data_IF_646762154667
#
_entry.id   IF_646762154667
#
_cell.length_a   1.000
_cell.length_b   1.000
_cell.length_c   1.000
_cell.angle_alpha   90.00
_cell.angle_beta   90.00
_cell.angle_gamma   90.00
#
_symmetry.space_group_name_H-M   'P 1'
#
loop_
_entity.id
_entity.type
_entity.pdbx_description
1 polymer ?
#
# COMPACT_ATOMS: atom_id res chain seq x y z
N UNK A 1 -0.69 -7.30 -12.07
CA UNK A 1 -0.47 -5.91 -10.97
C UNK A 1 0.28 -6.07 -9.46
N UNK A 2 -0.93 -6.93 -8.65
CA UNK A 2 -0.33 -6.88 -7.05
C UNK A 2 1.02 -7.55 -6.85
N UNK A 3 1.06 -8.73 -7.35
CA UNK A 3 2.01 -9.76 -6.74
C UNK A 3 3.53 -8.71 -7.79
N UNK A 4 3.00 -8.14 -8.99
CA UNK A 4 4.53 -7.06 -9.29
C UNK A 4 4.73 -6.03 -8.05
N UNK A 5 3.87 -5.41 -7.18
CA UNK A 5 3.93 -4.43 -6.35
C UNK A 5 4.58 -5.21 -5.13
N UNK A 6 4.39 -6.44 -4.74
CA UNK A 6 4.76 -7.00 -3.68
C UNK A 6 6.30 -7.73 -4.26
N UNK A 7 7.12 -7.86 -4.81
CA UNK A 7 8.24 -7.62 -5.62
C UNK A 7 8.53 -6.24 -5.82
N UNK A 8 8.00 -5.18 -5.90
CA UNK A 8 9.38 -4.02 -5.10
C UNK A 8 8.88 -3.25 -3.95
N UNK A 9 7.65 -4.25 -2.69
CA UNK A 9 7.98 -4.26 -1.95
C UNK A 9 9.20 -4.74 -0.80
N UNK A 10 9.40 -6.55 -1.73
CA UNK A 10 10.76 -6.69 -1.38
C UNK A 10 11.99 -5.68 -1.80
N UNK A 11 12.26 -5.21 -2.97
CA UNK A 11 13.18 -3.85 -3.24
C UNK A 11 12.87 -3.14 -2.19
N UNK A 12 11.79 -2.49 -1.59
CA UNK A 12 11.90 -1.33 -0.52
C UNK A 12 12.27 -1.90 0.67
N UNK A 13 12.95 -3.02 1.40
CA UNK A 13 12.78 -3.82 2.20
C UNK A 13 14.31 -4.30 2.08
N UNK A 14 14.60 -4.48 0.88
CA UNK A 14 16.15 -4.49 0.63
C UNK A 14 16.66 -3.39 0.70
N UNK A 15 16.12 -2.13 0.42
CA UNK A 15 16.75 -1.17 0.78
C UNK A 15 17.27 -0.61 2.35
N UNK A 16 16.65 -1.48 3.10
CA UNK A 16 16.82 -1.43 4.65
C UNK A 16 15.47 -0.74 5.00
N UNK A 17 14.20 -0.49 4.69
CA UNK A 17 13.18 0.13 4.96
C UNK A 17 12.49 -1.08 5.93
N UNK A 18 11.72 -0.95 7.04
CA UNK A 18 10.75 -1.89 7.71
C UNK A 18 9.47 -1.55 7.73
N UNK A 19 8.64 -2.19 6.68
CA UNK A 19 7.25 -1.70 6.90
C UNK A 19 6.65 -2.16 7.52
N UNK A 20 5.18 -1.23 8.16
CA UNK A 20 4.85 -1.73 9.05
C UNK A 20 3.32 -1.77 8.57
N UNK A 21 3.17 -1.53 8.20
CA UNK A 21 1.87 -1.68 7.52
C UNK A 21 1.72 -1.27 5.66
N UNK A 22 0.69 -1.69 4.91
CA UNK A 22 0.56 -0.74 3.22
C UNK A 22 -0.77 0.13 3.29
N UNK A 23 -0.79 1.29 2.60
CA UNK A 23 -1.94 1.77 2.10
C UNK A 23 -2.12 1.80 0.72
N UNK A 24 -3.30 1.50 0.63
CA UNK A 24 -3.78 0.90 -0.56
C UNK A 24 -4.56 2.13 -1.16
N UNK A 25 -4.50 2.81 -2.10
CA UNK A 25 -5.07 4.02 -2.76
C UNK A 25 -4.93 3.65 -4.49
N UNK A 26 -5.83 5.14 -4.83
CA UNK A 26 -6.67 5.14 -6.38
C UNK A 26 -7.47 4.62 -6.32
N UNK A 27 -8.02 4.28 -7.41
CA UNK A 27 -9.49 3.78 -8.48
C UNK A 27 -9.67 2.22 -7.68
N UNK A 28 -8.49 1.62 -7.73
CA UNK A 28 -8.67 0.06 -7.72
C UNK A 28 -9.02 -0.10 -6.45
N UNK A 29 -8.11 1.01 -4.87
CA UNK A 29 -8.60 0.32 -3.84
C UNK A 29 -10.27 0.28 -3.54
N UNK A 30 -10.84 1.11 -3.91
CA UNK A 30 -12.34 0.78 -3.54
C UNK A 30 -13.01 0.03 -4.45
N UNK A 31 -12.52 -1.19 -4.87
CA UNK A 31 -12.60 -2.57 -5.54
C UNK A 31 -12.88 -3.79 -4.33
N UNK A 32 -13.88 -4.35 -3.50
CA UNK A 32 -13.17 -5.19 -2.68
C UNK A 32 -12.89 -6.34 -2.99
N UNK A 33 -12.57 -6.59 -3.97
CA UNK A 33 -12.27 -8.39 -4.57
C UNK A 33 -10.64 -7.65 -4.40
N UNK A 34 -10.02 -6.35 -4.63
CA UNK A 34 -8.51 -6.04 -4.89
C UNK A 34 -8.25 -5.98 -3.33
N UNK A 35 -9.11 -5.61 -2.30
CA UNK A 35 -8.57 -5.00 -0.94
C UNK A 35 -7.98 -6.81 -0.82
N UNK A 36 -9.50 -7.37 -0.81
CA UNK A 36 -8.84 -8.69 -0.49
C UNK A 36 -8.05 -9.86 -0.95
N UNK A 37 -7.73 -9.53 -2.36
CA UNK A 37 -6.35 -10.41 -3.17
C UNK A 37 -5.27 -9.41 -2.39
N UNK A 38 -5.00 -8.12 -2.35
CA UNK A 38 -4.48 -7.51 -1.73
C UNK A 38 -3.72 -8.34 -0.12
N UNK A 39 -4.78 -7.92 1.02
CA UNK A 39 -4.62 -8.92 2.12
C UNK A 39 -3.89 -10.28 1.84
N UNK A 40 -4.20 -10.62 0.60
CA UNK A 40 -3.74 -12.68 0.55
C UNK A 40 -2.32 -12.21 -0.28
N UNK A 41 -2.05 -11.44 -0.70
CA UNK A 41 -0.40 -10.77 -1.55
C UNK A 41 0.11 -10.57 -0.75
N UNK A 42 -0.15 -9.67 0.36
CA UNK A 42 0.92 -8.86 1.12
C UNK A 42 0.89 -9.72 2.77
N UNK A 43 2.41 -9.79 2.97
CA UNK A 43 2.53 -10.17 4.64
C UNK A 43 2.35 -8.97 5.97
N UNK A 44 1.82 -8.27 5.62
CA UNK A 44 1.15 -6.70 6.04
C UNK A 44 0.01 -6.48 5.83
N UNK A 45 -0.26 -6.01 6.87
CA UNK A 45 -1.59 -5.31 7.38
C UNK A 45 -2.14 -4.28 6.03
N UNK A 46 -3.43 -4.27 5.19
CA UNK A 46 -3.82 -3.02 3.86
C UNK A 46 -4.58 -2.73 4.88
N UNK A 47 -4.30 -1.32 4.69
CA UNK A 47 -5.29 -0.36 5.33
C UNK A 47 -5.86 0.53 3.86
N UNK A 48 -6.89 0.71 3.89
CA UNK A 48 -7.61 1.95 2.94
C UNK A 48 -7.92 2.98 3.41
N UNK A 49 -7.56 4.09 3.12
CA UNK A 49 -7.96 5.40 3.30
C UNK A 49 -9.26 5.87 2.84
N UNK A 50 -9.86 6.75 3.04
CA UNK A 50 -10.91 7.65 2.34
C UNK A 50 -10.81 8.30 1.49
N UNK A 51 -11.14 8.55 0.42
CA UNK A 51 -10.85 8.85 -0.60
C UNK A 51 -10.56 10.99 -0.53
N UNK A 52 -9.85 11.28 -1.31
CA UNK A 52 -9.28 12.71 -0.81
C UNK A 52 -7.80 13.35 -1.47
N UNK A 53 -8.10 14.92 -1.43
CA UNK A 53 -6.97 15.30 -2.00
C UNK A 53 -5.78 15.25 -1.71
N UNK A 54 -4.79 14.15 -1.14
CA UNK A 54 -4.03 13.82 -0.25
C UNK A 54 -2.75 15.30 -0.56
N UNK A 55 -2.52 14.92 -1.78
CA UNK A 55 -1.95 16.39 -2.74
C UNK A 55 -1.40 17.42 -1.89
N UNK A 56 -2.92 18.06 -2.24
CA UNK A 56 -3.17 19.73 -1.95
C UNK A 56 -3.26 19.69 -0.36
N UNK A 57 -3.54 18.65 0.59
CA UNK A 57 -3.89 18.74 1.97
C UNK A 57 -2.35 18.48 2.76
N UNK A 58 -1.39 17.73 1.88
CA UNK A 58 -0.23 17.50 2.53
C UNK A 58 0.64 18.77 1.75
N UNK A 59 0.33 19.58 1.21
CA UNK A 59 1.00 20.93 0.72
C UNK A 59 0.49 21.92 2.19
N UNK A 60 -1.10 21.80 2.30
CA UNK A 60 -1.57 22.61 3.71
C UNK A 60 -0.90 22.15 4.32
N UNK A 61 -0.24 20.90 5.23
CA UNK A 61 0.06 20.79 6.38
C UNK A 61 1.22 21.14 6.30
N UNK A 62 2.14 21.14 4.94
CA UNK A 62 3.84 21.81 5.04
C UNK A 62 3.88 23.05 4.61
N UNK A 63 2.93 24.19 4.68
CA UNK A 63 2.86 25.07 4.75
C UNK A 63 2.35 25.08 6.22
N UNK A 64 1.67 25.27 6.41
CA UNK A 64 1.13 25.39 7.98
C UNK A 64 2.46 25.16 8.75
N UNK A 65 3.41 24.20 8.72
CA UNK A 65 4.47 23.30 9.68
C UNK A 65 5.05 24.61 9.43
N UNK A 66 5.82 24.67 8.27
CA UNK A 66 6.32 26.12 7.93
C UNK A 66 6.52 27.41 8.79
N UNK A 67 4.91 28.08 8.41
CA UNK A 67 4.32 29.12 9.53
C UNK A 67 4.63 28.82 10.91
N UNK A 68 3.93 27.74 11.62
CA UNK A 68 3.51 27.41 12.79
C UNK A 68 5.01 27.15 13.55
N UNK A 69 6.03 26.49 12.60
CA UNK A 69 7.39 26.13 13.11
C UNK A 69 6.84 24.85 14.21
N UNK A 70 5.90 23.84 13.86
CA UNK A 70 5.75 22.85 14.29
C UNK A 70 4.38 21.81 13.69
N UNK A 71 4.37 21.28 13.19
CA UNK A 71 3.44 20.21 12.54
C UNK A 71 2.42 19.89 13.04
N UNK A 72 1.19 20.44 12.22
CA UNK A 72 -0.17 20.32 12.55
C UNK A 72 -0.93 18.99 12.41
N UNK A 73 -1.30 19.09 13.25
CA UNK A 73 -2.29 17.36 13.11
C UNK A 73 -2.94 16.76 12.02
N UNK A 74 -2.33 16.05 11.21
CA UNK A 74 -2.66 15.53 9.90
C UNK A 74 -3.74 14.47 10.32
N UNK A 75 -4.71 14.37 10.30
CA UNK A 75 -6.03 13.28 10.96
C UNK A 75 -6.09 12.09 8.57
N UNK A 76 -6.31 11.56 8.43
CA UNK A 76 -6.64 10.81 7.42
C UNK A 76 -7.90 9.69 7.83
N UNK A 77 -8.86 9.90 7.49
CA UNK A 77 -9.88 8.98 8.03
C UNK A 77 -9.57 7.38 6.95
N UNK A 78 -9.70 6.31 7.92
CA UNK A 78 -9.12 4.84 7.12
C UNK A 78 -10.85 4.18 7.14
N UNK A 79 -11.21 3.80 6.09
CA UNK A 79 -12.40 3.46 5.59
C UNK A 79 -12.35 1.88 5.56
N UNK A 80 -11.29 1.18 6.08
CA UNK A 80 -11.33 0.16 5.91
C UNK A 80 -10.01 -0.78 6.30
N UNK A 81 -9.55 -1.15 7.31
CA UNK A 81 -8.47 -2.15 7.82
C UNK A 81 -8.58 -3.39 7.64
N UNK A 82 -7.80 -4.31 6.62
CA UNK A 82 -7.55 -5.69 6.52
C UNK A 82 -6.27 -5.87 7.15
N UNK A 83 -6.59 -6.95 7.99
CA UNK A 83 -5.43 -7.70 8.22
C UNK A 83 -4.91 -8.59 7.42
N UNK A 84 -3.76 -8.86 7.55
CA UNK A 84 -2.79 -9.80 6.46
C UNK A 84 -3.55 -10.92 6.59
N UNK A 85 -4.00 -11.49 5.48
CA UNK A 85 -4.43 -12.82 5.51
C UNK A 85 -3.40 -13.75 4.18
N UNK A 86 -1.97 -13.96 4.22
CA UNK A 86 -0.89 -14.16 3.57
C UNK A 86 -1.23 -15.71 3.42
N UNK A 87 -0.82 -15.83 1.64
CA UNK A 87 -0.48 -16.79 0.95
C UNK A 87 0.23 -16.75 0.13
N UNK A 88 1.17 -17.23 0.96
CA UNK A 88 2.88 -17.58 -0.58
C UNK A 88 2.40 -18.34 -1.77
N UNK A 89 1.49 -18.95 -1.69
CA UNK A 89 1.15 -20.11 -2.95
C UNK A 89 0.83 -19.00 -4.02
N UNK A 90 0.18 -18.06 -3.85
CA UNK A 90 0.08 -16.92 -4.65
C UNK A 90 1.20 -16.28 -5.09
N UNK A 91 2.10 -15.78 -4.87
CA UNK A 91 3.43 -15.53 -5.13
C UNK A 91 4.44 -16.93 -6.12
N UNK A 92 4.42 -17.80 -5.19
CA UNK A 92 4.84 -18.73 -5.91
C UNK A 92 4.75 -19.22 -7.22
N UNK A 93 3.02 -19.25 -7.51
CA UNK A 93 2.14 -19.29 -8.86
C UNK A 93 2.61 -18.47 -9.91
N UNK A 94 2.81 -17.50 -9.21
CA UNK A 94 3.06 -15.73 -9.99
C UNK A 94 4.38 -16.06 -10.61
N UNK A 95 5.36 -16.45 -9.68
CA UNK A 95 6.74 -16.72 -10.34
C UNK A 95 6.81 -17.62 -10.93
N UNK A 96 6.16 -18.66 -10.93
CA UNK A 96 6.07 -20.09 -11.60
C UNK A 96 6.14 -19.54 -13.21
N UNK A 97 4.90 -18.66 -13.11
CA UNK A 97 3.78 -18.36 -14.39
C UNK A 97 5.10 -17.80 -15.43
N UNK A 98 5.66 -16.68 -14.46
CA UNK A 98 6.18 -15.73 -15.39
C UNK A 98 7.81 -16.47 -15.63
N UNK A 99 8.26 -17.11 -15.42
CA UNK A 99 9.53 -18.26 -15.68
C UNK A 99 8.78 -18.82 -16.82
N UNK A 100 8.08 -19.44 -16.57
CA UNK A 100 7.24 -20.64 -18.18
C UNK A 100 7.15 -19.55 -19.16
N UNK A 101 7.22 -18.24 -19.18
CA UNK A 101 7.25 -17.53 -20.70
C UNK A 101 8.76 -17.48 -20.94
N UNK A 102 8.82 -17.91 -22.42
CA UNK A 102 9.94 -17.11 -23.02
C UNK A 102 9.45 -16.67 -24.04
N UNK A 103 10.25 -15.29 -24.51
CA UNK A 103 10.47 -14.32 -25.40
C UNK A 103 11.69 -14.51 -26.35
#
# INVERSE_FOLDING_TARGET
MLCGLADALDAVRAAGVTPRHLLLIGGAAQNAAVQEVAAQVFDLPVRIPGPGEYVARGAAVQAAWAVAGSRPQWSVETLEDRASDHRPVIREQYRAAVASVAF
#
